data_IF_920880609735
#
_entry.id   IF_920880609735
#
_cell.length_a   1.000
_cell.length_b   1.000
_cell.length_c   1.000
_cell.angle_alpha   90.00
_cell.angle_beta   90.00
_cell.angle_gamma   90.00
#
_symmetry.space_group_name_H-M   'P 1'
#
loop_
_entity.id
_entity.type
_entity.pdbx_description
1 polymer ?
#
# COMPACT_ATOMS: atom_id res chain seq x y z
N UNK A 1 16.00 5.67 6.42
CA UNK A 1 14.90 5.15 5.97
C UNK A 1 14.25 4.17 5.29
N UNK A 2 14.28 3.57 5.73
CA UNK A 2 14.25 1.74 5.10
C UNK A 2 13.27 1.50 4.64
N UNK A 3 12.72 0.58 3.73
CA UNK A 3 11.48 0.10 3.70
C UNK A 3 11.05 -0.70 4.68
N UNK A 4 9.78 -0.70 5.16
CA UNK A 4 9.93 -2.41 5.78
C UNK A 4 9.48 -3.49 4.87
N UNK A 5 10.20 -4.24 6.21
CA UNK A 5 10.88 -5.69 6.23
C UNK A 5 9.49 -6.83 6.08
N UNK A 6 9.83 -7.73 5.32
CA UNK A 6 8.90 -8.96 4.35
C UNK A 6 7.68 -9.18 6.10
N UNK A 7 8.77 -9.41 7.13
CA UNK A 7 7.79 -10.00 8.48
C UNK A 7 6.73 -9.20 8.76
N UNK A 8 7.36 -8.02 8.85
CA UNK A 8 6.30 -6.56 9.25
C UNK A 8 5.28 -6.37 8.27
N UNK A 9 4.93 -7.15 7.05
CA UNK A 9 3.41 -7.08 6.69
C UNK A 9 2.99 -8.42 6.76
N UNK A 10 3.48 -9.70 7.46
CA UNK A 10 2.26 -10.33 7.49
C UNK A 10 0.99 -10.49 7.64
N UNK A 11 0.60 -9.40 9.14
CA UNK A 11 -0.48 -9.38 9.55
C UNK A 11 -1.31 -8.70 8.37
N UNK A 12 -0.83 -7.83 7.60
CA UNK A 12 -1.82 -7.48 6.00
C UNK A 12 -1.57 -7.91 5.21
N UNK A 13 -1.38 -9.65 4.96
CA UNK A 13 -1.02 -10.11 3.57
C UNK A 13 -2.57 -10.47 2.64
N UNK A 14 -3.13 -10.55 3.36
CA UNK A 14 -4.86 -10.53 3.04
C UNK A 14 -5.01 -9.28 2.00
N UNK A 15 -4.69 -8.09 2.52
CA UNK A 15 -4.92 -6.59 1.89
C UNK A 15 -3.93 -6.80 0.61
N UNK A 16 -2.13 -7.13 0.74
CA UNK A 16 -1.51 -7.74 0.05
C UNK A 16 -2.52 -7.98 -1.24
N UNK A 17 -2.66 -9.22 -1.03
CA UNK A 17 -3.12 -10.31 -2.09
C UNK A 17 -4.37 -9.44 -2.79
N UNK A 18 -5.18 -8.51 -2.16
CA UNK A 18 -6.45 -8.23 -2.82
C UNK A 18 -5.66 -6.73 -3.86
N UNK A 19 -4.39 -6.08 -3.37
CA UNK A 19 -3.68 -4.92 -4.33
C UNK A 19 -3.46 -5.96 -5.29
N UNK A 20 -2.89 -6.90 -5.18
CA UNK A 20 -2.06 -7.88 -6.98
C UNK A 20 -2.56 -8.08 -7.66
N UNK A 21 -4.34 -8.30 -6.83
CA UNK A 21 -5.30 -8.58 -8.02
C UNK A 21 -5.84 -7.39 -8.94
N UNK A 22 -5.69 -5.94 -8.34
CA UNK A 22 -5.70 -4.92 -8.92
C UNK A 22 -4.79 -4.83 -10.78
N UNK A 23 -5.42 -4.13 -12.27
CA UNK A 23 -5.30 -4.38 -12.98
C UNK A 23 -4.00 -3.25 -13.04
N UNK A 24 -2.77 -3.78 -13.84
CA UNK A 24 -1.73 -2.58 -13.81
C UNK A 24 -0.96 -2.75 -12.66
N UNK A 25 -1.51 -3.50 -11.50
CA UNK A 25 -0.53 -3.39 -10.47
C UNK A 25 0.64 -4.35 -10.63
N UNK A 26 1.83 -3.79 -10.65
CA UNK A 26 2.78 -5.15 -9.75
C UNK A 26 3.71 -5.41 -8.60
N UNK A 27 4.11 -6.20 -8.16
CA UNK A 27 4.60 -5.92 -6.72
C UNK A 27 5.72 -6.24 -7.33
N UNK A 28 7.37 -5.45 -6.74
CA UNK A 28 8.55 -5.44 -7.62
C UNK A 28 9.39 -6.10 -6.17
N UNK A 29 8.73 -5.87 -4.78
CA UNK A 29 9.37 -6.64 -3.09
C UNK A 29 8.14 -6.90 -2.43
N UNK A 30 8.60 -7.42 -1.32
CA UNK A 30 7.26 -7.23 -0.92
C UNK A 30 6.98 -5.41 -0.17
N UNK A 31 5.33 -5.63 -0.24
CA UNK A 31 4.95 -4.00 0.11
C UNK A 31 4.99 -3.37 -1.34
N UNK A 32 6.14 -3.30 -2.04
CA UNK A 32 6.40 -2.07 -2.83
C UNK A 32 5.39 -2.75 -4.24
N UNK A 33 4.77 -1.61 -4.31
CA UNK A 33 3.98 -1.78 -5.39
C UNK A 33 3.84 -0.83 -6.98
N UNK A 34 4.08 -1.28 -8.05
CA UNK A 34 4.35 -0.29 -9.48
C UNK A 34 3.02 -0.36 -9.64
N UNK A 35 2.65 0.89 -10.57
CA UNK A 35 1.03 0.59 -11.44
C UNK A 35 2.07 1.83 -12.78
N UNK A 36 1.62 0.69 -13.74
CA UNK A 36 2.26 0.85 -15.18
C UNK A 36 3.97 1.53 -15.36
N UNK A 37 4.94 1.09 -14.49
CA UNK A 37 6.03 0.92 -14.18
C UNK A 37 6.31 2.36 -13.34
N UNK A 38 5.16 3.10 -12.72
CA UNK A 38 5.65 3.72 -11.71
C UNK A 38 5.16 3.79 -11.14
N UNK A 39 6.14 3.60 -9.19
CA UNK A 39 5.96 3.71 -8.13
C UNK A 39 4.33 4.13 -7.51
N UNK A 40 3.77 3.79 -6.91
CA UNK A 40 2.65 3.50 -6.82
C UNK A 40 1.94 3.33 -5.13
N UNK A 41 2.91 2.22 -4.42
CA UNK A 41 2.48 2.01 -3.01
C UNK A 41 3.88 1.42 -2.66
N UNK A 42 4.49 1.85 -1.34
CA UNK A 42 5.31 0.84 -0.26
C UNK A 42 5.40 1.47 0.95
N UNK A 43 5.45 0.57 1.88
CA UNK A 43 5.45 0.57 3.15
C UNK A 43 6.56 1.44 3.80
N UNK A 44 6.54 1.47 4.77
CA UNK A 44 7.99 2.06 5.98
C UNK A 44 7.31 1.86 7.18
N UNK A 45 8.43 1.49 8.34
CA UNK A 45 8.15 1.73 9.65
C UNK A 45 9.50 1.99 9.88
N UNK A 46 9.07 2.77 11.34
CA UNK A 46 10.18 3.21 11.99
C UNK A 46 9.74 3.58 13.94
N UNK A 47 10.08 3.00 14.62
CA UNK A 47 9.77 3.47 15.57
C UNK A 47 8.69 2.23 16.26
N UNK A 48 8.35 1.40 15.65
CA UNK A 48 6.67 0.32 16.23
C UNK A 48 5.46 1.21 15.26
N UNK A 49 5.94 2.42 14.48
CA UNK A 49 4.76 2.60 13.65
C UNK A 49 4.56 1.87 12.09
N UNK A 50 3.80 1.72 11.85
CA UNK A 50 4.09 1.59 10.12
C UNK A 50 3.14 2.57 9.41
N UNK A 51 3.45 2.98 8.14
CA UNK A 51 2.40 3.64 7.27
C UNK A 51 2.53 3.18 5.30
N UNK A 52 1.94 3.74 4.65
CA UNK A 52 1.54 3.24 3.29
C UNK A 52 1.88 4.53 3.02
N UNK A 53 2.86 4.88 2.29
CA UNK A 53 3.02 5.72 1.09
C UNK A 53 2.26 5.43 -0.03
N UNK A 54 1.18 6.48 -0.52
CA UNK A 54 0.18 5.92 -1.93
C UNK A 54 0.65 6.93 -2.58
N UNK A 55 0.84 7.04 -3.83
CA UNK A 55 1.11 7.97 -5.34
C UNK A 55 -0.23 7.97 -5.10
N UNK A 56 -0.47 9.62 -5.45
CA UNK A 56 -1.39 10.21 -5.65
C UNK A 56 -1.17 11.47 -6.72
N UNK A 57 -1.52 11.59 -7.86
CA UNK A 57 -1.04 12.28 -9.17
C UNK A 57 0.66 12.32 -9.09
N UNK A 58 0.98 13.77 -8.89
CA UNK A 58 2.29 13.87 -8.58
C UNK A 58 2.97 13.77 -7.35
N UNK A 59 2.20 13.84 -6.21
CA UNK A 59 2.33 13.60 -5.23
C UNK A 59 2.10 12.16 -4.31
N UNK A 60 3.01 12.39 -2.97
CA UNK A 60 2.16 10.88 -2.04
C UNK A 60 1.70 11.36 -1.00
N UNK A 61 0.61 10.43 -0.82
CA UNK A 61 -0.18 10.41 0.41
C UNK A 61 -0.36 9.27 1.47
N UNK A 62 0.24 9.83 3.09
CA UNK A 62 0.69 8.98 3.62
C UNK A 62 -0.90 8.67 4.30
N UNK A 63 -0.81 7.03 4.56
CA UNK A 63 -1.72 6.50 5.26
C UNK A 63 -1.14 6.04 6.23
N UNK A 64 -1.50 5.89 7.71
CA UNK A 64 -1.06 4.77 9.12
C UNK A 64 -1.83 4.00 8.39
N UNK A 65 -1.06 2.32 8.63
CA UNK A 65 -1.60 1.55 9.10
C UNK A 65 -0.79 0.82 10.23
N UNK A 66 -1.17 0.70 11.38
CA UNK A 66 -0.40 0.37 12.40
C UNK A 66 -0.36 -1.48 12.59
N UNK A 67 0.80 -1.63 12.99
CA UNK A 67 0.68 -3.59 13.07
C UNK A 67 -0.66 -3.84 13.66
N UNK A 68 -0.69 -5.34 13.45
CA UNK A 68 -2.18 -5.96 13.75
C UNK A 68 -3.01 -4.88 13.61
N UNK A 69 -3.88 -4.35 12.81
CA UNK A 69 -4.83 -3.60 12.07
C UNK A 69 -6.14 -4.19 12.44
N UNK A 70 -6.99 -3.34 13.19
CA UNK A 70 -8.33 -3.62 13.18
C UNK A 70 -8.86 -3.69 11.55
N UNK A 71 -9.97 -5.13 11.22
CA UNK A 71 -10.63 -5.26 10.66
C UNK A 71 -11.04 -3.72 9.37
N UNK A 72 -11.66 -3.06 10.59
CA UNK A 72 -11.99 -1.57 9.84
C UNK A 72 -10.82 -0.52 8.96
N UNK A 73 -9.72 -0.91 10.20
CA UNK A 73 -8.67 -0.17 9.30
C UNK A 73 -7.82 -1.02 7.98
N UNK A 74 -8.26 -2.02 8.04
CA UNK A 74 -7.88 -2.68 6.71
C UNK A 74 -8.49 -2.63 5.66
N UNK A 75 -9.98 -2.07 5.69
CA UNK A 75 -10.97 -2.04 5.11
C UNK A 75 -10.73 -0.47 4.65
N UNK A 76 -10.52 0.60 5.37
CA UNK A 76 -10.24 1.84 4.92
C UNK A 76 -9.03 2.07 4.25
N UNK A 77 -8.34 1.08 4.35
CA UNK A 77 -6.93 0.88 3.66
C UNK A 77 -7.11 0.72 1.94
N UNK A 78 -7.24 -0.51 2.03
CA UNK A 78 -8.27 -1.43 0.84
C UNK A 78 -8.99 0.10 -0.08
N UNK A 79 -10.41 0.48 0.63
CA UNK A 79 -10.89 1.43 0.06
C UNK A 79 -9.68 2.76 -0.75
N UNK A 80 -8.70 3.36 -0.06
CA UNK A 80 -8.30 4.06 -0.66
C UNK A 80 -7.17 4.05 -1.64
N UNK A 81 -6.56 2.96 -1.46
CA UNK A 81 -5.82 1.90 -2.30
C UNK A 81 -6.67 2.05 -3.88
N UNK A 82 -7.74 1.27 -3.52
CA UNK A 82 -8.64 1.30 -4.52
C UNK A 82 -9.31 2.28 -5.57
N UNK A 83 -9.72 3.60 -4.58
CA UNK A 83 -9.90 4.88 -5.39
C UNK A 83 -8.68 5.99 -5.70
N UNK A 84 -7.40 5.41 -5.25
CA UNK A 84 -6.40 6.18 -5.72
C UNK A 84 -5.54 5.35 -7.02
N UNK A 85 -6.20 4.16 -7.37
CA UNK A 85 -5.82 3.10 -8.02
C UNK A 85 -7.03 3.52 -9.49
N UNK A 86 -8.16 4.04 -9.17
CA UNK A 86 -9.00 4.38 -10.33
C UNK A 86 -8.39 5.71 -10.89
N UNK A 87 -8.25 6.57 -9.67
CA UNK A 87 -7.75 8.31 -10.20
C UNK A 87 -6.84 8.01 -10.93
N UNK A 88 -5.53 7.20 -10.83
CA UNK A 88 -4.29 6.75 -11.38
C UNK A 88 -4.69 5.84 -13.00
N UNK A 89 -5.42 5.22 -13.05
CA UNK A 89 -5.97 4.67 -14.17
C UNK A 89 -7.01 5.39 -15.15
N UNK A 90 -7.25 6.93 -14.75
CA UNK A 90 -8.12 7.75 -15.59
C UNK A 90 -9.33 6.95 -15.37
N UNK A 91 -10.15 6.46 -15.05
CA UNK A 91 -11.49 5.88 -14.53
C UNK A 91 -12.08 6.51 -13.76
#
# INVERSE_FOLDING_TARGET
MGHTKFEDLLDIKSELSKIRELPGIREKSPGVFYFKSIPFLHFHDKDGKRWADIKEGKSWTRFEIPFDPKKSQKLEFLKIIRQLHLKASGV
#
